data_IF_272295326505
#
_entry.id   IF_272295326505
#
_cell.length_a   1.000
_cell.length_b   1.000
_cell.length_c   1.000
_cell.angle_alpha   90.00
_cell.angle_beta   90.00
_cell.angle_gamma   90.00
#
_symmetry.space_group_name_H-M   'P 1'
#
loop_
_entity.id
_entity.type
_entity.pdbx_description
1 polymer ?
#
# COMPACT_ATOMS: atom_id res chain seq x y z
N UNK A 1 -37.64 28.19 -10.92
CA UNK A 1 -36.64 27.77 -11.87
C UNK A 1 -34.82 27.90 -11.36
N UNK A 2 -34.68 28.89 -10.34
CA UNK A 2 -33.37 28.63 -9.43
C UNK A 2 -33.30 28.07 -8.55
N UNK A 3 -34.04 27.08 -7.84
CA UNK A 3 -34.00 26.46 -6.72
C UNK A 3 -33.50 25.12 -7.18
N UNK A 4 -34.11 24.92 -8.56
CA UNK A 4 -34.12 23.10 -8.98
C UNK A 4 -32.14 23.44 -9.30
N UNK A 5 -31.74 24.23 -9.74
CA UNK A 5 -30.06 24.70 -9.96
C UNK A 5 -29.35 24.84 -8.61
N UNK A 6 -29.79 25.02 -7.99
CA UNK A 6 -28.73 25.04 -6.48
C UNK A 6 -29.20 23.45 -5.66
N UNK A 7 -30.04 22.64 -6.20
CA UNK A 7 -30.28 21.74 -5.10
C UNK A 7 -29.59 20.44 -5.94
N UNK A 8 -29.69 20.83 -7.51
CA UNK A 8 -28.35 19.85 -8.80
C UNK A 8 -27.30 20.12 -8.03
N UNK A 9 -26.63 21.31 -7.64
CA UNK A 9 -25.40 21.78 -7.43
C UNK A 9 -24.77 20.75 -6.20
N UNK A 10 -25.67 21.00 -4.97
CA UNK A 10 -25.49 20.81 -3.69
C UNK A 10 -25.28 19.12 -3.63
N UNK A 11 -26.49 18.65 -4.48
CA UNK A 11 -25.89 16.68 -4.67
C UNK A 11 -24.57 16.77 -5.30
N UNK A 12 -24.22 17.29 -6.44
CA UNK A 12 -22.66 17.50 -6.84
C UNK A 12 -21.24 17.46 -6.00
N UNK A 13 -21.19 18.55 -4.83
CA UNK A 13 -20.48 19.16 -4.65
C UNK A 13 -20.28 17.68 -3.40
N UNK A 14 -21.30 17.20 -3.04
CA UNK A 14 -21.45 16.08 -1.92
C UNK A 14 -20.90 14.54 -2.20
N UNK A 15 -20.69 14.41 -3.28
CA UNK A 15 -19.93 13.45 -4.44
C UNK A 15 -18.61 13.42 -4.27
N UNK A 16 -17.54 14.95 -4.26
CA UNK A 16 -16.49 14.73 -4.42
C UNK A 16 -15.93 14.84 -3.12
N UNK A 17 -16.37 15.48 -1.45
CA UNK A 17 -16.23 14.90 -0.66
C UNK A 17 -16.19 13.26 -0.01
N UNK A 18 -17.06 12.39 -1.02
CA UNK A 18 -16.87 11.03 -0.86
C UNK A 18 -16.37 10.10 -1.32
N UNK A 19 -15.45 10.63 -2.27
CA UNK A 19 -13.83 10.17 -2.53
C UNK A 19 -12.57 10.53 -1.46
N UNK A 20 -12.91 10.80 -0.43
CA UNK A 20 -11.32 11.20 0.34
C UNK A 20 -11.65 10.72 1.51
N UNK A 21 -11.92 9.57 1.76
CA UNK A 21 -12.23 9.24 3.32
C UNK A 21 -11.41 7.60 2.79
N UNK A 22 -10.18 8.05 2.72
CA UNK A 22 -9.54 6.86 2.94
C UNK A 22 -9.66 5.98 4.11
N UNK A 23 -9.83 4.90 3.95
CA UNK A 23 -10.37 4.15 4.71
C UNK A 23 -9.22 3.81 6.02
N UNK A 24 -8.88 4.27 6.89
CA UNK A 24 -8.37 3.36 7.91
C UNK A 24 -9.11 2.82 8.58
N UNK A 25 -8.97 1.53 8.56
CA UNK A 25 -9.46 0.27 9.26
C UNK A 25 -9.16 -1.35 9.12
N UNK A 26 -8.32 -1.60 8.98
CA UNK A 26 -8.03 -2.65 10.12
C UNK A 26 -8.96 -3.70 10.62
N UNK A 27 -9.04 -4.48 9.35
CA UNK A 27 -9.69 -6.22 9.69
C UNK A 27 -9.81 -6.68 8.14
N UNK A 28 -9.06 -7.63 8.22
CA UNK A 28 -9.16 -8.65 7.36
C UNK A 28 -8.34 -9.33 7.38
N UNK A 29 -8.25 -10.11 8.59
CA UNK A 29 -8.05 -11.64 9.25
C UNK A 29 -8.80 -12.90 8.74
N UNK A 30 -8.21 -13.50 7.51
CA UNK A 30 -8.65 -14.45 7.17
C UNK A 30 -8.72 -14.80 5.99
N UNK A 31 -7.22 -15.00 4.55
CA UNK A 31 -7.13 -14.98 3.92
C UNK A 31 -5.28 -15.57 4.31
N UNK A 32 -4.99 -16.68 3.38
CA UNK A 32 -3.48 -16.80 3.70
C UNK A 32 -2.76 -15.43 2.88
N UNK A 33 -2.54 -14.63 3.82
CA UNK A 33 -1.54 -13.05 3.59
C UNK A 33 -0.39 -13.14 2.93
N UNK A 34 -1.20 -12.98 1.37
CA UNK A 34 -0.80 -12.68 0.41
C UNK A 34 0.36 -11.22 0.88
N UNK A 35 1.56 -11.60 1.20
CA UNK A 35 2.77 -10.61 1.56
C UNK A 35 2.47 -9.55 0.12
N UNK A 36 1.63 -8.43 0.65
CA UNK A 36 1.64 -7.42 -0.21
C UNK A 36 2.84 -6.36 -0.28
N UNK A 37 3.14 -4.95 -1.04
CA UNK A 37 4.71 -4.10 -0.64
C UNK A 37 3.91 -3.31 0.59
N UNK A 38 2.88 -3.27 -0.09
CA UNK A 38 1.98 -2.17 1.28
C UNK A 38 2.15 -2.82 2.89
N UNK A 39 1.42 -3.93 2.72
CA UNK A 39 1.43 -5.25 3.91
C UNK A 39 3.01 -4.64 4.40
N UNK A 40 4.16 -5.24 3.39
CA UNK A 40 5.64 -5.19 3.89
C UNK A 40 5.97 -3.76 4.38
N UNK A 41 5.66 -2.79 4.06
CA UNK A 41 6.07 -1.85 4.37
C UNK A 41 5.71 -1.69 5.82
N UNK A 42 4.44 -1.97 6.53
CA UNK A 42 3.98 -2.03 7.70
C UNK A 42 4.63 -2.68 8.72
N UNK A 43 5.28 -3.52 7.98
CA UNK A 43 6.27 -4.90 9.13
C UNK A 43 6.93 -3.55 9.81
N UNK A 44 7.55 -3.93 11.11
CA UNK A 44 8.44 -4.51 11.57
C UNK A 44 9.66 -4.06 11.44
N UNK A 45 10.72 -3.31 11.62
CA UNK A 45 11.95 -3.09 10.91
C UNK A 45 12.57 -4.57 11.13
N UNK A 46 12.67 -4.58 12.38
CA UNK A 46 13.17 -6.33 12.80
C UNK A 46 12.91 -7.17 11.79
N UNK A 47 11.61 -7.66 11.16
CA UNK A 47 11.01 -8.74 10.03
C UNK A 47 10.83 -8.23 9.18
N UNK A 48 11.14 -7.03 8.35
CA UNK A 48 10.91 -6.43 7.22
C UNK A 48 11.84 -6.60 6.19
N UNK A 49 12.92 -6.77 6.50
CA UNK A 49 13.99 -6.89 6.14
C UNK A 49 14.61 -7.97 5.96
N UNK A 50 13.78 -9.14 6.72
CA UNK A 50 14.40 -10.26 6.91
C UNK A 50 14.27 -11.36 5.65
N UNK A 51 15.31 -12.50 5.77
CA UNK A 51 15.13 -13.05 4.11
C UNK A 51 14.15 -13.91 3.92
N UNK A 52 13.42 -13.96 4.71
CA UNK A 52 12.54 -15.10 4.80
C UNK A 52 11.06 -14.39 4.12
N UNK A 53 11.39 -13.26 5.23
CA UNK A 53 9.93 -11.98 4.78
C UNK A 53 10.27 -11.57 3.03
N UNK A 54 11.29 -11.47 2.50
CA UNK A 54 11.44 -10.43 1.51
C UNK A 54 11.67 -11.58 0.32
N UNK A 55 11.61 -13.02 0.29
CA UNK A 55 11.68 -13.85 -0.27
C UNK A 55 9.91 -14.49 -0.42
N UNK A 56 9.11 -14.61 0.49
CA UNK A 56 7.65 -14.25 0.99
C UNK A 56 6.76 -13.20 -0.05
N UNK A 57 7.46 -12.26 -0.06
CA UNK A 57 7.22 -11.05 -1.02
C UNK A 57 7.32 -11.08 -2.03
N UNK A 58 8.51 -11.42 -2.54
CA UNK A 58 8.71 -12.33 -4.02
C UNK A 58 8.17 -12.71 -4.76
N UNK A 59 8.04 -14.19 -4.15
CA UNK A 59 6.95 -15.28 -4.41
C UNK A 59 5.58 -14.62 -4.67
N UNK A 60 5.11 -14.25 -3.70
CA UNK A 60 3.49 -13.80 -3.26
C UNK A 60 3.16 -13.03 -4.73
N UNK A 61 3.94 -11.90 -5.26
CA UNK A 61 4.07 -11.23 -5.95
C UNK A 61 4.26 -11.27 -7.27
N UNK A 62 3.79 -11.74 -8.77
CA UNK A 62 3.85 -11.86 -9.84
C UNK A 62 5.26 -11.12 -10.40
N UNK A 63 5.13 -9.78 -10.19
CA UNK A 63 6.11 -8.52 -10.56
C UNK A 63 7.04 -8.81 -10.20
N UNK A 64 8.04 -9.75 -9.45
CA UNK A 64 8.81 -9.86 -8.76
C UNK A 64 9.78 -11.07 -9.02
N UNK A 65 9.16 -12.18 -10.13
CA UNK A 65 9.19 -13.32 -10.40
C UNK A 65 10.77 -12.59 -10.95
N UNK A 66 10.58 -11.97 -11.80
CA UNK A 66 11.72 -11.81 -12.41
C UNK A 66 13.13 -11.16 -11.28
N UNK A 67 14.33 -11.85 -11.45
CA UNK A 67 15.52 -11.58 -11.11
C UNK A 67 15.73 -10.09 -11.39
N UNK A 68 15.42 -9.39 -12.58
CA UNK A 68 15.49 -7.86 -13.00
C UNK A 68 14.32 -7.02 -12.38
N UNK A 69 13.36 -7.42 -11.76
CA UNK A 69 12.31 -6.41 -11.37
C UNK A 69 12.35 -6.53 -9.88
N UNK A 70 12.85 -7.72 -9.29
CA UNK A 70 13.33 -8.00 -7.94
C UNK A 70 14.55 -7.20 -7.86
N UNK A 71 15.60 -6.89 -8.38
CA UNK A 71 16.99 -6.30 -8.16
C UNK A 71 16.37 -4.82 -8.02
N UNK A 72 16.02 -4.13 -9.33
CA UNK A 72 15.47 -2.49 -9.23
C UNK A 72 14.38 -2.25 -8.15
N UNK A 73 12.96 -3.09 -7.39
CA UNK A 73 12.52 -2.93 -6.60
C UNK A 73 13.67 -2.94 -5.35
N UNK A 74 14.91 -4.24 -5.06
CA UNK A 74 15.48 -3.82 -4.02
C UNK A 74 16.11 -2.29 -3.53
N UNK A 75 17.08 -2.43 -5.50
CA UNK A 75 17.66 -1.18 -4.79
C UNK A 75 16.69 0.47 -4.79
N UNK A 76 15.46 0.34 -5.37
CA UNK A 76 15.20 1.64 -5.34
C UNK A 76 13.61 2.05 -4.11
N UNK A 77 13.27 0.79 -3.49
CA UNK A 77 12.47 0.29 -2.29
C UNK A 77 13.06 -0.07 -1.25
N UNK A 78 13.35 -1.01 -1.06
CA UNK A 78 13.47 -1.76 -0.16
C UNK A 78 14.89 -1.26 0.57
N UNK A 79 15.91 -1.05 -0.06
CA UNK A 79 17.36 -0.42 0.73
C UNK A 79 17.30 0.94 0.76
N UNK A 80 16.34 1.99 0.46
CA UNK A 80 16.34 3.03 0.80
C UNK A 80 15.49 3.29 2.00
N UNK A 81 14.61 2.38 2.41
CA UNK A 81 13.85 2.57 3.09
C UNK A 81 14.55 1.27 4.17
N UNK A 82 15.65 0.47 4.33
CA UNK A 82 16.42 -0.26 5.13
C UNK A 82 17.75 0.89 5.91
N UNK A 83 17.59 2.00 5.05
CA UNK A 83 18.38 2.83 5.53
C UNK A 83 18.05 3.69 6.43
N UNK A 84 16.78 4.57 6.16
CA UNK A 84 15.72 5.33 7.03
C UNK A 84 15.42 4.16 8.10
N UNK A 85 15.07 3.46 8.15
CA UNK A 85 14.74 2.74 9.44
C UNK A 85 15.88 2.09 10.46
N UNK A 86 17.12 2.40 9.80
CA UNK A 86 18.51 2.01 10.89
C UNK A 86 18.70 3.40 11.14
N UNK A 87 18.30 4.28 10.96
CA UNK A 87 18.89 5.64 11.26
C UNK A 87 18.09 6.56 11.93
N UNK A 88 16.68 5.46 12.37
CA UNK A 88 15.68 6.31 13.38
C UNK A 88 16.07 5.52 14.72
#
# INVERSE_FOLDING_TARGET
MRAFTYWLICMLLIGIMACSQAPKDSAEADRPEVLTVEAWKQLDPSIKFDGTTLEKLRMDNKQFRSSRAWSKFYQEEIRPEMTKDQAS
#
